data_IF_528153583149
#
_entry.id   IF_528153583149
#
_cell.length_a   1.000
_cell.length_b   1.000
_cell.length_c   1.000
_cell.angle_alpha   90.00
_cell.angle_beta   90.00
_cell.angle_gamma   90.00
#
_symmetry.space_group_name_H-M   'P 1'
#
loop_
_entity.id
_entity.type
_entity.pdbx_description
1 polymer ?
#
# COMPACT_ATOMS: atom_id res chain seq x y z
N UNK A 1 -10.03 1.37 -1.05
CA UNK A 1 -9.01 0.87 -2.42
C UNK A 1 -9.54 -0.18 -3.32
N UNK A 2 -10.12 -1.58 -2.83
CA UNK A 2 -10.39 -2.45 -4.06
C UNK A 2 -11.78 -1.76 -4.76
N UNK A 3 -12.72 -1.17 -4.15
CA UNK A 3 -13.87 -0.32 -4.72
C UNK A 3 -13.73 0.79 -6.27
N UNK A 4 -12.10 1.45 -5.52
CA UNK A 4 -11.95 2.39 -6.33
C UNK A 4 -11.32 2.09 -7.86
N UNK A 5 -10.38 0.89 -7.79
CA UNK A 5 -10.01 0.15 -8.63
C UNK A 5 -10.98 -0.28 -9.62
N UNK A 6 -11.81 -1.02 -9.28
CA UNK A 6 -12.99 -1.77 -9.39
C UNK A 6 -13.81 -0.70 -10.53
N UNK A 7 -14.16 0.57 -9.33
CA UNK A 7 -14.95 1.58 -10.67
C UNK A 7 -13.78 2.50 -11.56
N UNK A 8 -12.60 2.78 -11.50
CA UNK A 8 -11.45 2.43 -12.57
C UNK A 8 -11.91 1.82 -13.88
N UNK A 9 -11.91 0.47 -13.37
CA UNK A 9 -12.03 -0.80 -14.54
C UNK A 9 -13.33 -0.21 -15.20
N UNK A 10 -14.77 -0.34 -14.50
CA UNK A 10 -15.82 -0.36 -14.64
C UNK A 10 -16.13 1.00 -15.94
N UNK A 11 -15.25 2.34 -15.59
CA UNK A 11 -14.83 3.40 -16.47
C UNK A 11 -14.21 3.13 -17.97
N UNK A 12 -13.26 2.67 -17.61
CA UNK A 12 -12.70 1.83 -18.96
C UNK A 12 -13.17 0.81 -19.91
N UNK A 13 -14.85 0.38 -19.40
CA UNK A 13 -15.30 -0.21 -20.12
C UNK A 13 -14.64 -1.89 -19.71
N UNK A 14 -14.53 -1.71 -18.64
CA UNK A 14 -13.53 -3.42 -18.45
C UNK A 14 -14.88 -3.83 -17.01
N UNK A 15 -15.62 -4.96 -16.63
CA UNK A 15 -16.21 -5.50 -16.00
C UNK A 15 -15.51 -6.21 -14.87
N UNK A 16 -15.36 -5.79 -13.92
CA UNK A 16 -14.40 -6.18 -12.59
C UNK A 16 -15.39 -7.32 -12.15
N UNK A 17 -15.05 -8.53 -11.73
CA UNK A 17 -15.96 -9.68 -10.20
C UNK A 17 -15.11 -9.30 -9.45
N UNK A 18 -15.57 -8.73 -8.31
CA UNK A 18 -14.88 -9.15 -6.34
C UNK A 18 -15.05 -10.59 -6.36
N UNK A 19 -14.09 -10.63 -5.66
CA UNK A 19 -13.75 -12.21 -4.84
C UNK A 19 -13.67 -11.14 -3.70
N UNK A 20 -14.91 -11.29 -2.42
CA UNK A 20 -14.74 -10.71 -1.14
C UNK A 20 -14.31 -11.80 -0.07
N UNK A 21 -13.92 -11.17 0.40
CA UNK A 21 -13.09 -11.97 1.56
C UNK A 21 -14.02 -12.08 2.65
N UNK A 22 -14.73 -13.06 3.36
CA UNK A 22 -15.75 -12.82 4.39
C UNK A 22 -14.92 -12.23 5.32
N UNK A 23 -15.54 -11.13 6.54
CA UNK A 23 -14.85 -10.76 7.63
C UNK A 23 -13.91 -9.31 7.07
N UNK A 24 -13.58 -9.38 6.16
CA UNK A 24 -12.80 -8.40 5.57
C UNK A 24 -13.29 -7.42 4.44
N UNK A 25 -14.09 -7.30 3.89
CA UNK A 25 -15.29 -6.32 3.12
C UNK A 25 -16.35 -6.05 3.45
N UNK A 26 -16.66 -4.94 3.57
CA UNK A 26 -17.45 -3.70 3.82
C UNK A 26 -18.93 -4.72 2.72
N UNK A 27 -19.98 -5.31 3.35
CA UNK A 27 -21.41 -6.09 2.48
C UNK A 27 -21.75 -5.21 1.35
N UNK A 28 -22.59 -3.69 1.86
CA UNK A 28 -22.67 -2.63 0.90
C UNK A 28 -22.14 -2.10 0.01
N UNK A 29 -20.84 -2.28 0.10
CA UNK A 29 -19.93 -1.85 -1.23
C UNK A 29 -20.07 -2.59 -1.93
N UNK A 30 -19.73 -4.35 -1.51
CA UNK A 30 -19.05 -5.02 -2.71
C UNK A 30 -20.98 -5.56 -3.22
N UNK A 31 -22.14 -5.47 -3.11
CA UNK A 31 -23.07 -5.42 -3.54
C UNK A 31 -23.36 -4.99 -4.63
N UNK A 32 -22.69 -3.45 -4.74
CA UNK A 32 -22.63 -2.45 -5.98
C UNK A 32 -21.79 -3.13 -7.18
N UNK A 33 -21.34 -4.57 -7.26
CA UNK A 33 -20.07 -5.07 -8.15
C UNK A 33 -20.68 -6.58 -8.17
N UNK A 34 -20.64 -7.01 -9.41
CA UNK A 34 -20.68 -8.44 -9.73
C UNK A 34 -19.76 -9.57 -8.88
N UNK A 35 -19.98 -10.10 -7.55
CA UNK A 35 -19.33 -10.14 -6.76
C UNK A 35 -19.49 -12.02 -6.34
N UNK A 36 -18.54 -12.80 -5.66
CA UNK A 36 -18.42 -13.90 -4.70
C UNK A 36 -18.06 -13.44 -3.39
N UNK A 37 -18.71 -14.67 -2.64
CA UNK A 37 -18.01 -14.76 -1.37
C UNK A 37 -17.25 -15.75 -1.19
N UNK A 38 -16.02 -15.45 -0.80
CA UNK A 38 -15.39 -16.52 -0.21
C UNK A 38 -14.59 -16.72 1.09
N UNK A 39 -14.48 -17.59 1.41
CA UNK A 39 -13.59 -17.19 2.90
C UNK A 39 -11.98 -17.60 2.93
N UNK A 40 -11.27 -17.62 3.65
CA UNK A 40 -9.62 -17.95 4.13
C UNK A 40 -9.71 -19.21 3.85
N UNK A 41 -8.51 -20.09 3.58
CA UNK A 41 -8.44 -21.55 2.94
C UNK A 41 -9.45 -22.22 2.06
N UNK A 42 -10.02 -21.13 1.08
CA UNK A 42 -11.29 -21.93 0.22
C UNK A 42 -10.90 -21.73 -1.13
N UNK A 43 -9.27 -21.97 -1.44
CA UNK A 43 -8.42 -21.57 -2.42
C UNK A 43 -9.47 -22.70 -3.42
N UNK A 44 -9.55 -24.01 -3.17
CA UNK A 44 -9.76 -24.54 -4.05
C UNK A 44 -11.30 -24.70 -5.09
N UNK A 45 -12.19 -23.72 -3.82
CA UNK A 45 -13.31 -23.32 -4.41
C UNK A 45 -13.42 -21.38 -5.34
N UNK A 46 -12.53 -20.75 -4.82
CA UNK A 46 -11.98 -19.50 -5.49
C UNK A 46 -11.70 -20.15 -6.97
N UNK A 47 -10.47 -20.87 -6.85
CA UNK A 47 -10.07 -21.22 -8.47
C UNK A 47 -11.41 -21.88 -9.57
N UNK A 48 -12.40 -22.45 -8.97
CA UNK A 48 -13.73 -22.87 -9.88
C UNK A 48 -14.43 -21.80 -9.77
N UNK A 49 -14.54 -20.80 -9.41
CA UNK A 49 -14.92 -19.49 -9.49
C UNK A 49 -14.88 -18.71 -10.25
N UNK A 50 -13.23 -18.66 -10.26
CA UNK A 50 -12.48 -17.54 -11.15
C UNK A 50 -12.59 -18.30 -12.64
N UNK A 51 -12.74 -19.37 -12.87
CA UNK A 51 -12.59 -20.17 -14.01
C UNK A 51 -14.54 -19.34 -14.76
N UNK A 52 -15.27 -20.33 -13.60
CA UNK A 52 -16.11 -20.25 -13.93
C UNK A 52 -17.25 -18.80 -14.39
N UNK A 53 -16.37 -17.73 -13.82
CA UNK A 53 -16.85 -16.30 -14.54
C UNK A 53 -15.43 -15.95 -15.63
N UNK A 54 -14.93 -16.66 -16.19
CA UNK A 54 -13.86 -16.37 -17.37
C UNK A 54 -12.59 -15.79 -16.97
N UNK A 55 -12.60 -15.53 -15.61
CA UNK A 55 -11.23 -14.87 -15.55
C UNK A 55 -9.99 -15.17 -15.72
N UNK A 56 -9.04 -14.62 -16.88
CA UNK A 56 -7.60 -15.05 -16.63
C UNK A 56 -6.93 -14.15 -15.93
N UNK A 57 -6.93 -12.85 -15.85
CA UNK A 57 -6.43 -11.75 -14.94
C UNK A 57 -6.73 -11.74 -13.96
N UNK A 58 -6.28 -12.02 -12.26
CA UNK A 58 -6.03 -11.80 -10.74
C UNK A 58 -5.54 -11.08 -10.40
N UNK A 59 -6.02 -10.05 -9.91
CA UNK A 59 -5.70 -8.44 -8.81
C UNK A 59 -5.65 -9.16 -7.34
N UNK A 60 -4.69 -8.82 -6.36
CA UNK A 60 -4.90 -8.95 -4.83
C UNK A 60 -5.32 -7.55 -4.46
N UNK A 61 -5.89 -7.29 -4.14
CA UNK A 61 -6.43 -5.54 -3.44
C UNK A 61 -6.75 -5.48 -2.07
N UNK A 62 -5.82 -4.95 -1.19
CA UNK A 62 -6.25 -5.07 0.58
C UNK A 62 -5.05 -5.24 1.49
N UNK A 63 -5.43 -5.12 2.85
CA UNK A 63 -4.71 -6.26 3.27
C UNK A 63 -5.27 -7.24 3.97
N UNK A 64 -4.18 -8.44 3.80
CA UNK A 64 -4.92 -9.82 4.70
C UNK A 64 -4.33 -9.91 5.84
N UNK A 65 -5.20 -9.34 6.90
CA UNK A 65 -4.90 -9.39 8.25
C UNK A 65 -4.69 -11.22 7.94
N UNK A 66 -4.02 -11.58 9.15
CA UNK A 66 -4.14 -13.11 9.72
C UNK A 66 -4.85 -13.72 10.09
N UNK A 67 -5.43 -14.57 9.79
CA UNK A 67 -6.79 -15.27 9.94
C UNK A 67 -6.93 -15.94 11.19
N UNK A 68 -7.12 -16.07 12.21
CA UNK A 68 -7.49 -16.26 12.98
C UNK A 68 -7.02 -18.23 12.72
N UNK A 69 -6.98 -19.30 13.50
CA UNK A 69 -7.24 -20.65 13.25
C UNK A 69 -8.80 -21.52 12.94
N UNK A 70 -9.66 -20.56 14.05
CA UNK A 70 -10.86 -20.78 13.64
C UNK A 70 -11.57 -20.67 12.68
N UNK A 71 -11.06 -18.92 12.16
CA UNK A 71 -11.97 -18.74 10.76
C UNK A 71 -11.42 -19.43 9.22
N UNK A 72 -10.24 -20.01 9.29
CA UNK A 72 -9.87 -20.86 8.21
C UNK A 72 -10.54 -22.20 7.94
N UNK A 73 -11.04 -21.98 6.29
CA UNK A 73 -12.03 -23.14 6.08
C UNK A 73 -11.34 -23.18 4.65
N UNK A 74 -10.42 -24.66 5.62
CA UNK A 74 -10.11 -25.28 4.05
C UNK A 74 -11.04 -26.43 3.27
N UNK A 75 -10.63 -26.53 2.17
CA UNK A 75 -11.05 -26.93 1.14
C UNK A 75 -9.99 -27.86 0.90
N UNK A 76 -10.96 -28.85 -0.30
CA UNK A 76 -9.85 -29.82 -0.67
C UNK A 76 -8.84 -29.38 -1.87
N UNK A 77 -8.99 -28.53 -2.44
CA UNK A 77 -8.02 -27.52 -3.34
C UNK A 77 -6.97 -27.54 -2.52
N UNK A 78 -6.84 -26.81 -1.51
CA UNK A 78 -6.22 -25.74 -0.40
C UNK A 78 -5.25 -26.97 0.22
N UNK A 79 -5.96 -28.49 0.19
CA UNK A 79 -5.52 -29.07 1.46
C UNK A 79 -4.39 -29.61 0.20
N UNK A 80 -4.65 -30.15 -0.41
CA UNK A 80 -3.36 -30.15 -2.16
C UNK A 80 -2.12 -29.59 -2.10
N UNK A 81 -2.91 -28.12 -1.89
CA UNK A 81 -1.30 -27.28 -2.11
C UNK A 81 -1.28 -26.88 -0.69
N UNK A 82 -1.25 -27.52 0.49
CA UNK A 82 -1.18 -26.97 2.00
C UNK A 82 0.28 -27.01 2.55
N UNK A 83 1.34 -28.28 1.90
CA UNK A 83 2.82 -27.54 2.03
C UNK A 83 3.60 -26.71 1.22
N UNK A 84 3.02 -25.71 0.34
CA UNK A 84 3.15 -24.90 -0.78
C UNK A 84 2.81 -23.30 0.15
N UNK A 85 1.27 -23.67 0.59
CA UNK A 85 0.82 -22.44 1.56
C UNK A 85 1.07 -22.15 2.58
N UNK A 86 1.77 -23.48 3.52
CA UNK A 86 2.18 -23.46 4.60
C UNK A 86 3.63 -22.83 4.74
N UNK A 87 4.55 -23.22 3.40
CA UNK A 87 5.37 -22.24 3.44
C UNK A 87 6.02 -20.97 3.09
N UNK A 88 4.71 -20.57 2.36
CA UNK A 88 4.40 -19.26 2.05
C UNK A 88 3.83 -18.40 3.69
N UNK A 89 3.56 -19.48 4.13
CA UNK A 89 3.49 -18.12 5.59
C UNK A 89 4.35 -18.25 6.64
N UNK A 90 5.46 -18.98 6.82
CA UNK A 90 6.69 -18.74 7.08
C UNK A 90 7.37 -17.46 7.36
N UNK A 91 7.14 -17.10 6.00
CA UNK A 91 7.34 -15.25 5.93
C UNK A 91 6.35 -14.47 6.44
N UNK A 92 6.79 -13.05 5.66
CA UNK A 92 5.81 -12.21 5.82
C UNK A 92 4.57 -12.14 5.20
N UNK A 93 4.37 -10.94 5.69
CA UNK A 93 2.68 -10.40 4.60
C UNK A 93 2.65 -10.64 3.27
N UNK A 94 3.75 -10.17 3.03
CA UNK A 94 4.02 -10.07 1.46
C UNK A 94 4.52 -11.72 0.82
N UNK A 95 5.04 -12.84 1.71
CA UNK A 95 5.31 -13.77 1.24
C UNK A 95 4.24 -14.52 0.92
N UNK A 96 3.10 -14.40 1.89
CA UNK A 96 1.55 -15.23 1.80
C UNK A 96 1.43 -14.78 0.21
N UNK A 97 0.71 -13.82 0.15
CA UNK A 97 0.40 -13.12 -1.04
C UNK A 97 1.25 -13.63 -2.01
N UNK A 98 2.18 -13.29 -2.25
CA UNK A 98 3.26 -13.81 -3.34
C UNK A 98 3.42 -15.64 -3.79
N UNK A 99 3.55 -16.29 -2.51
CA UNK A 99 3.41 -17.46 -2.28
C UNK A 99 2.08 -17.96 -3.34
N UNK A 100 0.93 -17.40 -2.76
CA UNK A 100 -0.85 -17.55 -3.46
C UNK A 100 -0.80 -17.26 -4.63
N UNK A 101 -0.53 -16.34 -5.00
CA UNK A 101 -0.40 -15.88 -6.46
C UNK A 101 0.58 -16.68 -7.39
N UNK A 102 2.03 -17.21 -6.90
CA UNK A 102 2.70 -18.42 -7.76
C UNK A 102 1.97 -19.75 -7.88
N UNK A 103 0.88 -19.91 -6.69
CA UNK A 103 0.01 -21.25 -6.74
C UNK A 103 -1.10 -20.61 -8.34
N UNK A 104 -1.83 -19.73 -7.97
CA UNK A 104 -2.57 -19.41 -9.28
C UNK A 104 -2.08 -19.49 -10.35
N UNK A 105 -1.01 -18.65 -10.68
CA UNK A 105 -0.17 -18.67 -12.09
C UNK A 105 0.17 -20.07 -12.14
N UNK A 106 0.08 -21.21 -11.74
CA UNK A 106 0.62 -22.51 -11.97
C UNK A 106 -0.24 -23.35 -12.02
N UNK A 107 -2.00 -22.54 -12.10
CA UNK A 107 -2.75 -22.99 -11.99
C UNK A 107 -3.22 -22.38 -13.56
N UNK A 108 -2.90 -21.61 -13.94
CA UNK A 108 -2.81 -20.99 -15.33
C UNK A 108 -3.42 -19.85 -15.32
N UNK A 109 -3.94 -18.88 -14.36
CA UNK A 109 -4.30 -17.67 -14.19
C UNK A 109 -2.91 -16.36 -14.17
N UNK A 110 -2.85 -15.18 -14.90
CA UNK A 110 -2.24 -14.28 -14.82
C UNK A 110 -2.08 -13.32 -13.63
N UNK A 111 -1.11 -13.29 -12.99
CA UNK A 111 -1.53 -11.83 -11.92
C UNK A 111 -1.33 -11.02 -11.94
N UNK A 112 -1.56 -10.30 -11.95
CA UNK A 112 -1.26 -7.95 -12.52
C UNK A 112 -1.80 -7.75 -11.38
N UNK A 113 -0.92 -6.38 -11.47
CA UNK A 113 -1.14 -5.37 -10.31
C UNK A 113 -1.48 -4.19 -10.60
N UNK A 114 -1.83 -3.16 -10.09
CA UNK A 114 -2.22 -1.77 -9.49
C UNK A 114 -1.83 -1.32 -11.41
N UNK A 115 -0.26 -1.54 -11.14
CA UNK A 115 0.06 -0.39 -12.67
C UNK A 115 -0.09 -1.38 -14.37
N UNK A 116 -0.93 -2.37 -13.86
CA UNK A 116 -1.49 -3.07 -15.00
C UNK A 116 -3.11 -2.45 -15.35
N UNK A 117 -3.39 -2.58 -14.57
CA UNK A 117 -4.98 -2.30 -14.56
C UNK A 117 -5.38 -1.30 -14.01
N UNK A 118 -4.95 0.08 -13.56
CA UNK A 118 -5.24 1.38 -13.10
C UNK A 118 -4.43 2.44 -12.85
N UNK A 119 -3.43 2.57 -13.69
CA UNK A 119 -2.31 3.12 -13.56
C UNK A 119 -2.24 4.55 -12.95
N UNK A 120 -3.46 5.15 -13.47
CA UNK A 120 -3.79 6.36 -13.31
C UNK A 120 -3.85 6.69 -11.84
N UNK A 121 -4.03 5.47 -10.97
CA UNK A 121 -3.71 5.58 -9.65
C UNK A 121 -2.88 5.55 -8.65
N UNK A 122 -1.66 5.42 -9.76
CA UNK A 122 -0.29 5.55 -9.23
C UNK A 122 0.62 7.10 -9.61
N UNK A 123 1.15 7.52 -8.36
CA UNK A 123 1.90 9.04 -8.06
C UNK A 123 2.43 9.08 -9.07
N UNK A 124 2.57 10.45 -10.08
CA UNK A 124 3.10 10.84 -11.01
C UNK A 124 4.39 11.07 -10.51
N UNK A 125 5.62 11.42 -11.62
CA UNK A 125 6.64 12.05 -10.75
C UNK A 125 6.56 13.90 -10.89
N UNK A 126 7.55 14.05 -10.18
CA UNK A 126 7.41 15.70 -9.76
C UNK A 126 6.19 16.01 -8.85
N UNK A 127 6.25 17.46 -8.65
CA UNK A 127 5.22 18.06 -7.34
C UNK A 127 4.12 18.53 -7.78
N UNK A 128 3.13 17.89 -7.50
CA UNK A 128 1.55 17.41 -7.32
C UNK A 128 0.87 18.82 -6.67
N UNK A 129 1.09 19.13 -5.73
CA UNK A 129 1.01 20.09 -4.61
C UNK A 129 1.47 21.15 -5.01
N UNK A 130 0.31 22.54 -4.51
CA UNK A 130 1.23 23.79 -4.37
C UNK A 130 2.48 24.25 -3.67
N UNK A 131 2.63 23.88 -2.93
CA UNK A 131 4.00 23.82 -2.42
C UNK A 131 4.96 23.01 -2.90
N UNK A 132 6.43 23.33 -3.01
CA UNK A 132 7.35 23.09 -3.52
C UNK A 132 8.75 22.61 -2.50
N UNK A 133 9.12 21.44 -2.82
CA UNK A 133 10.43 21.26 -1.74
C UNK A 133 11.46 22.35 -1.66
N UNK A 134 11.86 23.12 -0.58
CA UNK A 134 13.35 23.68 -0.18
C UNK A 134 14.53 23.07 -0.85
N UNK A 135 15.50 23.38 -0.73
CA UNK A 135 16.55 22.77 -0.77
C UNK A 135 17.02 22.18 0.58
N UNK A 136 16.51 22.69 1.64
CA UNK A 136 16.78 21.41 2.62
C UNK A 136 15.92 20.02 2.87
N UNK A 137 14.63 20.14 2.02
CA UNK A 137 13.80 19.10 2.23
C UNK A 137 14.39 18.11 0.99
N UNK A 138 14.69 18.76 -0.40
CA UNK A 138 15.60 17.92 -1.02
C UNK A 138 16.84 17.29 -0.41
N UNK A 139 17.37 17.77 0.69
CA UNK A 139 18.16 16.62 0.85
C UNK A 139 17.78 16.25 1.69
N UNK A 140 16.83 16.55 2.99
CA UNK A 140 15.94 15.14 3.49
C UNK A 140 15.47 14.12 2.69
N UNK A 141 14.69 14.49 1.56
CA UNK A 141 14.49 13.72 0.55
C UNK A 141 15.50 12.50 0.37
N UNK A 142 16.58 13.29 -0.23
CA UNK A 142 17.94 12.48 -0.80
C UNK A 142 18.10 11.14 0.51
N UNK A 143 18.38 11.98 1.71
CA UNK A 143 18.92 11.06 3.07
C UNK A 143 17.71 9.85 3.43
N UNK A 144 16.26 10.48 2.88
CA UNK A 144 15.70 9.13 3.48
C UNK A 144 15.45 8.23 2.67
N UNK A 145 15.81 8.22 0.80
CA UNK A 145 15.86 7.15 -0.05
C UNK A 145 17.05 6.39 0.71
N UNK A 146 17.97 7.16 1.00
CA UNK A 146 19.32 6.27 1.15
C UNK A 146 19.11 5.11 2.63
N UNK A 147 18.62 6.03 3.52
CA UNK A 147 18.18 5.07 4.89
C UNK A 147 17.28 4.05 4.48
N UNK A 148 15.95 4.07 3.55
CA UNK A 148 15.05 3.08 3.01
C UNK A 148 15.72 1.87 2.49
N UNK A 149 16.85 2.85 1.43
CA UNK A 149 17.19 1.35 0.62
C UNK A 149 18.40 0.78 1.84
N UNK A 150 18.87 1.07 2.58
CA UNK A 150 19.86 0.49 3.41
C UNK A 150 19.28 -0.78 4.18
N UNK A 151 17.92 -0.23 4.78
CA UNK A 151 16.86 -1.32 5.33
C UNK A 151 15.99 -2.10 5.07
N UNK A 152 15.63 -2.06 3.44
CA UNK A 152 14.99 -2.79 2.99
C UNK A 152 15.64 -4.10 2.54
N UNK A 153 16.77 -4.72 3.57
CA UNK A 153 17.56 -6.03 3.38
C UNK A 153 16.94 -6.71 4.76
N UNK A 154 16.37 -5.72 5.60
CA UNK A 154 16.24 -6.40 7.02
C UNK A 154 14.59 -6.24 7.56
N UNK A 155 13.84 -6.06 5.78
CA UNK A 155 12.22 -6.11 6.41
C UNK A 155 12.04 -5.20 6.85
N UNK A 156 12.22 -4.24 7.18
CA UNK A 156 12.15 -2.69 8.39
C UNK A 156 11.29 -1.97 7.81
N UNK A 157 10.77 -1.46 7.87
CA UNK A 157 9.11 -0.15 7.41
C UNK A 157 9.25 0.06 5.95
N UNK A 158 8.41 1.02 5.47
CA UNK A 158 8.55 1.31 4.35
C UNK A 158 8.91 2.86 4.05
N UNK A 159 8.19 3.46 5.14
CA UNK A 159 8.53 5.20 5.77
C UNK A 159 9.64 5.37 6.67
N UNK A 160 10.02 6.77 6.41
CA UNK A 160 11.10 7.18 7.36
C UNK A 160 10.94 9.03 7.54
N UNK A 161 10.79 9.38 8.44
CA UNK A 161 10.74 10.93 8.56
C UNK A 161 12.58 11.30 8.76
N UNK A 162 12.69 12.24 8.20
CA UNK A 162 14.34 13.22 8.46
C UNK A 162 13.77 14.34 8.26
N UNK A 163 14.18 15.38 9.43
CA UNK A 163 14.70 16.66 9.57
C UNK A 163 15.56 17.41 9.40
N UNK A 164 16.00 18.23 8.63
CA UNK A 164 17.17 18.93 8.71
C UNK A 164 18.90 18.05 8.61
N UNK A 165 18.43 17.13 8.07
CA UNK A 165 19.21 15.52 7.79
C UNK A 165 19.42 14.88 9.08
N UNK A 166 18.51 15.22 9.67
CA UNK A 166 18.28 14.01 11.18
C UNK A 166 17.00 13.26 10.64
N UNK A 167 17.70 11.79 11.17
CA UNK A 167 16.49 10.85 10.79
C UNK A 167 15.88 10.76 12.32
N UNK A 168 14.89 11.14 12.24
CA UNK A 168 14.35 11.32 13.62
C UNK A 168 12.99 10.18 13.71
N UNK A 169 12.38 9.11 12.96
CA UNK A 169 11.35 8.13 13.03
C UNK A 169 11.91 7.38 11.72
N UNK A 170 11.29 5.84 12.44
CA UNK A 170 11.21 4.93 11.01
C UNK A 170 10.38 4.57 11.14
N UNK A 171 9.46 3.87 9.85
CA UNK A 171 8.16 2.92 10.61
C UNK A 171 8.75 1.83 10.69
N UNK A 172 7.89 1.18 11.71
CA UNK A 172 8.11 -0.26 12.24
C UNK A 172 6.16 -0.99 11.74
N UNK A 173 6.22 -1.63 12.88
CA UNK A 173 5.00 -2.59 12.95
C UNK A 173 3.89 -1.34 12.89
N UNK A 174 3.84 -0.23 13.84
CA UNK A 174 3.00 0.43 14.05
C UNK A 174 2.31 1.44 12.65
N UNK A 175 3.16 0.94 11.52
CA UNK A 175 2.85 1.66 10.01
C UNK A 175 3.29 3.04 10.45
N UNK A 176 2.62 3.83 9.02
CA UNK A 176 2.79 5.25 8.60
C UNK A 176 2.03 6.29 9.79
N UNK A 177 0.84 5.64 10.01
CA UNK A 177 -0.12 6.28 10.92
C UNK A 177 0.63 6.31 12.08
N UNK A 178 1.00 5.59 13.08
CA UNK A 178 1.28 5.61 14.13
C UNK A 178 3.08 6.11 14.21
N UNK A 179 4.13 6.17 13.15
CA UNK A 179 5.33 6.85 13.17
C UNK A 179 5.01 8.33 12.97
N UNK A 180 3.41 8.54 12.19
CA UNK A 180 3.70 9.83 12.31
C UNK A 180 2.99 10.62 13.86
N UNK A 181 2.08 9.98 14.07
CA UNK A 181 1.64 10.22 15.45
C UNK A 181 2.96 10.24 16.49
N UNK A 182 3.89 9.38 16.29
CA UNK A 182 5.09 9.01 17.21
C UNK A 182 5.92 10.80 17.04
N UNK A 183 6.07 10.71 15.81
CA UNK A 183 7.00 11.99 15.34
C UNK A 183 6.19 13.49 15.92
N UNK A 184 4.99 13.52 15.82
CA UNK A 184 4.36 14.97 16.59
C UNK A 184 4.19 14.73 18.04
N UNK A 185 4.15 13.90 18.92
CA UNK A 185 4.49 13.48 20.15
C UNK A 185 5.80 13.91 20.68
N UNK A 186 6.86 13.52 19.67
CA UNK A 186 8.37 14.03 19.96
C UNK A 186 7.93 15.43 19.98
N UNK A 187 7.97 15.70 19.27
CA UNK A 187 7.47 16.99 18.55
C UNK A 187 6.90 18.27 19.87
N UNK A 188 6.08 17.47 20.63
CA UNK A 188 4.73 18.44 21.70
C UNK A 188 5.99 18.20 23.02
N UNK A 189 6.65 17.05 22.97
CA UNK A 189 7.33 16.90 24.16
C UNK A 189 8.82 17.84 23.95
N UNK A 190 9.09 18.74 22.99
CA UNK A 190 10.36 19.55 22.70
C UNK A 190 11.60 18.34 22.24
N UNK A 191 11.68 17.22 21.88
CA UNK A 191 12.45 16.44 21.31
C UNK A 191 13.24 17.00 20.37
N UNK A 192 11.94 16.95 19.26
CA UNK A 192 12.14 17.74 17.74
C UNK A 192 12.41 19.06 18.34
N UNK A 193 13.27 19.70 17.69
CA UNK A 193 13.46 21.46 18.14
C UNK A 193 13.06 22.40 16.96
N UNK A 194 13.31 21.14 15.70
CA UNK A 194 13.24 22.17 14.43
C UNK A 194 11.66 22.95 14.56
N UNK A 195 11.99 24.26 13.68
CA UNK A 195 10.34 24.73 13.29
C UNK A 195 9.70 23.94 13.06
N UNK A 196 8.26 23.88 12.94
CA UNK A 196 7.12 23.64 12.71
C UNK A 196 7.28 23.73 10.58
N UNK A 197 6.83 23.04 9.63
CA UNK A 197 6.98 23.05 7.91
C UNK A 197 8.40 22.82 7.90
N UNK A 198 9.42 21.78 8.72
CA UNK A 198 10.68 21.59 8.52
C UNK A 198 10.54 19.64 8.60
N UNK A 199 11.32 19.58 7.68
CA UNK A 199 11.00 17.78 7.40
C UNK A 199 10.25 17.23 6.13
N UNK A 200 10.51 15.69 6.26
CA UNK A 200 9.59 15.30 4.92
C UNK A 200 9.51 13.94 5.73
N UNK A 201 8.36 13.30 5.35
CA UNK A 201 8.17 11.54 5.00
C UNK A 201 8.74 10.96 3.78
N UNK A 202 9.50 10.03 3.91
CA UNK A 202 10.19 9.82 2.75
C UNK A 202 9.35 8.17 2.69
N UNK A 203 8.55 7.47 1.98
CA UNK A 203 8.07 6.42 1.12
C UNK A 203 8.68 6.02 0.62
N UNK A 204 8.84 4.46 0.03
CA UNK A 204 9.71 3.80 -0.74
C UNK A 204 9.29 2.17 -0.89
N UNK A 205 8.78 1.43 -1.33
CA UNK A 205 8.64 0.00 -1.32
C UNK A 205 10.35 -0.54 -1.23
N UNK A 206 9.82 -1.51 -0.60
CA UNK A 206 11.01 -2.62 0.21
C UNK A 206 11.75 -2.99 -0.99
N UNK A 207 13.16 -3.41 -1.41
CA UNK A 207 13.54 -4.09 -2.50
C UNK A 207 13.19 -5.40 -2.52
N UNK A 208 12.82 -5.55 -1.75
CA UNK A 208 12.44 -7.46 -2.23
C UNK A 208 10.68 -7.36 -2.64
N UNK A 209 9.76 -6.50 -2.58
CA UNK A 209 8.82 -6.56 -2.39
C UNK A 209 7.88 -6.86 -4.03
N UNK A 210 6.80 -7.73 -4.21
CA UNK A 210 6.40 -8.12 -5.42
C UNK A 210 5.27 -6.97 -5.19
N UNK A 211 5.89 -5.95 -6.16
CA UNK A 211 4.65 -4.77 -6.59
C UNK A 211 3.25 -4.92 -7.03
N UNK A 212 3.17 -6.40 -7.28
CA UNK A 212 2.00 -6.60 -7.80
C UNK A 212 1.07 -6.72 -6.79
N UNK A 213 1.32 -7.66 -6.21
CA UNK A 213 0.79 -7.81 -4.32
C UNK A 213 0.64 -6.57 -3.61
N UNK A 214 1.52 -5.91 -3.11
CA UNK A 214 1.57 -4.62 -2.42
C UNK A 214 2.80 -2.99 -2.69
N UNK A 215 1.89 -2.51 -2.75
CA UNK A 215 2.27 -0.76 -3.25
C UNK A 215 2.23 -0.41 -1.88
N UNK A 216 3.11 0.64 -1.73
CA UNK A 216 2.72 1.48 -0.36
C UNK A 216 1.63 2.43 -1.21
N UNK A 217 0.64 3.14 -0.15
CA UNK A 217 -0.61 3.68 -0.36
C UNK A 217 -0.18 5.18 0.25
N UNK A 218 -0.89 5.94 -0.32
CA UNK A 218 -0.58 7.62 0.45
C UNK A 218 -2.28 8.16 0.21
N UNK A 219 -2.80 9.19 1.17
CA UNK A 219 -3.83 9.64 0.91
C UNK A 219 -4.50 10.92 1.91
N UNK A 220 -5.48 11.30 1.86
CA UNK A 220 -5.67 12.42 2.97
C UNK A 220 -5.15 12.29 4.31
N UNK A 221 -5.44 11.12 4.58
CA UNK A 221 -4.96 10.51 6.23
C UNK A 221 -3.40 10.63 6.42
N UNK A 222 -2.77 10.29 5.46
CA UNK A 222 -1.31 10.54 5.57
C UNK A 222 -0.81 11.57 5.31
N UNK A 223 -1.61 12.84 4.19
CA UNK A 223 -1.08 14.38 4.37
C UNK A 223 -1.81 15.15 5.82
N UNK A 224 -2.69 14.59 6.49
CA UNK A 224 -3.39 15.19 7.79
C UNK A 224 -2.14 14.85 8.58
N UNK A 225 -1.28 13.21 8.70
CA UNK A 225 -0.64 13.06 9.63
C UNK A 225 0.84 13.91 9.39
N UNK A 226 0.61 14.02 8.18
CA UNK A 226 2.26 14.70 7.64
C UNK A 226 2.57 16.28 8.67
N UNK A 227 0.57 16.80 8.14
CA UNK A 227 0.50 18.21 8.61
C UNK A 227 0.83 18.19 10.34
N UNK A 228 -0.15 17.17 10.87
CA UNK A 228 -0.37 17.13 12.36
C UNK A 228 1.32 16.85 12.71
N UNK A 229 2.08 16.16 12.15
CA UNK A 229 3.71 15.87 12.55
C UNK A 229 4.56 17.24 12.57
N UNK A 230 3.66 18.33 11.49
CA UNK A 230 4.67 19.26 11.59
C UNK A 230 5.73 19.46 10.68
N UNK A 231 5.49 18.26 9.45
CA UNK A 231 6.86 18.54 7.94
C UNK A 231 6.07 19.56 7.44
N UNK A 232 7.27 19.12 5.91
CA UNK A 232 6.99 20.32 5.16
C UNK A 232 6.27 19.39 3.63
N UNK A 233 6.15 18.51 3.87
CA UNK A 233 5.35 17.43 3.30
C UNK A 233 5.95 16.03 3.00
N UNK A 234 5.53 15.55 1.89
CA UNK A 234 5.65 13.95 1.35
C UNK A 234 6.77 13.83 0.32
N UNK A 235 7.82 12.81 0.37
CA UNK A 235 8.40 12.35 -0.52
C UNK A 235 7.87 10.74 -1.27
N UNK A 236 7.60 10.41 -2.53
CA UNK A 236 7.25 8.69 -2.54
C UNK A 236 7.78 8.14 -4.05
N UNK A 237 8.07 6.80 -4.03
CA UNK A 237 8.52 6.75 -5.39
C UNK A 237 7.13 6.84 -6.36
N UNK A 238 7.09 7.26 -7.31
CA UNK A 238 6.36 7.62 -8.26
C UNK A 238 6.44 6.03 -9.44
N UNK A 239 5.00 5.67 -9.81
CA UNK A 239 4.60 4.88 -10.52
C UNK A 239 4.90 3.41 -9.58
N UNK A 240 5.65 3.46 -8.40
CA UNK A 240 5.31 2.59 -7.30
C UNK A 240 4.71 2.94 -5.82
N UNK A 241 3.97 3.82 -5.78
CA UNK A 241 3.26 4.66 -4.47
C UNK A 241 1.94 4.72 -5.39
N UNK A 242 0.29 4.45 -4.54
CA UNK A 242 -0.83 4.46 -5.08
C UNK A 242 -1.19 5.40 -4.80
N UNK A 243 -1.81 6.99 -5.49
CA UNK A 243 -1.96 7.52 -4.62
C UNK A 243 -3.91 7.68 -4.29
N UNK A 244 -4.42 7.40 -3.00
CA UNK A 244 -5.83 7.33 -2.91
C UNK A 244 -6.93 8.43 -2.79
N UNK A 245 -7.06 8.74 -3.76
CA UNK A 245 -8.26 9.85 -4.17
C UNK A 245 -7.36 10.89 -3.99
N UNK A 246 -6.46 10.91 -5.20
CA UNK A 246 -5.67 12.26 -5.60
C UNK A 246 -5.79 13.18 -5.50
N UNK A 247 -6.91 13.64 -5.92
CA UNK A 247 -7.66 14.92 -6.11
C UNK A 247 -7.74 15.83 -4.49
N UNK A 248 -8.71 15.01 -3.57
CA UNK A 248 -8.66 15.25 -1.99
C UNK A 248 -7.58 15.00 -1.23
N UNK A 249 -6.67 14.79 -1.62
CA UNK A 249 -5.02 14.45 -0.99
C UNK A 249 -4.29 15.34 -1.25
N UNK A 250 -4.29 16.01 -2.47
CA UNK A 250 -3.63 17.52 -3.23
C UNK A 250 -4.40 18.86 -2.42
N UNK A 251 -6.02 18.92 -2.08
CA UNK A 251 -6.57 19.31 -1.93
C UNK A 251 -6.15 19.64 -0.20
N UNK A 252 -6.03 18.41 0.49
CA UNK A 252 -5.41 18.60 1.56
C UNK A 252 -4.13 18.93 1.80
N UNK A 253 -3.24 18.62 1.04
CA UNK A 253 -2.22 19.03 0.99
C UNK A 253 -1.80 20.74 0.46
N UNK A 254 -2.68 21.67 -0.21
CA UNK A 254 -2.50 22.62 -0.52
C UNK A 254 -3.56 23.28 0.33
N UNK A 255 -4.50 22.81 0.96
CA UNK A 255 -4.92 23.80 2.45
C UNK A 255 -3.38 23.78 3.65
N UNK A 256 -2.85 22.68 3.84
CA UNK A 256 -1.77 22.41 5.24
C UNK A 256 -0.49 23.32 4.77
N UNK A 257 -0.61 23.68 3.33
CA UNK A 257 1.06 24.11 2.52
C UNK A 257 1.60 23.40 2.66
N UNK A 258 1.34 21.54 2.39
CA UNK A 258 2.39 21.33 2.17
C UNK A 258 2.66 20.67 0.86
N UNK A 259 3.99 19.79 0.66
CA UNK A 259 4.21 19.67 -0.42
C UNK A 259 4.00 18.03 -1.16
N UNK A 260 3.88 17.51 -2.19
CA UNK A 260 3.62 16.48 -2.33
C UNK A 260 4.47 15.69 -3.68
N UNK A 261 5.57 15.05 -3.55
CA UNK A 261 6.65 14.63 -4.47
C UNK A 261 6.97 13.29 -4.60
N UNK A 262 6.30 13.03 -6.03
CA UNK A 262 6.51 11.69 -6.49
C UNK A 262 8.07 11.97 -7.42
N UNK A 263 9.27 10.98 -6.73
CA UNK A 263 10.57 10.78 -7.01
C UNK A 263 10.01 9.43 -8.16
N UNK A 264 11.42 9.91 -8.90
CA UNK A 264 11.69 8.61 -9.83
C UNK A 264 11.80 7.88 -8.92
N UNK A 265 11.79 6.23 -10.13
CA UNK A 265 11.75 5.30 -9.20
C UNK A 265 13.32 4.35 -9.32
#
# INVERSE_FOLDING_TARGET
>A
MPFAVADSLSQRGIAPVLFALRGACDPDRVERFRHHWISVGQLGRATKLFRSEGCRDLIFIGTLLRPALSEIRLDWGTIRVLGRVWAAFRGGDDHLLSGIGRILEQDGFRMVGIRDVAPDMLMPEGNIARATPDPAAIADIAKGREVLGALGPFDIGQAVVVIDGHVVAVEDIEGTDGLLARVARLREAGRIRAKSGRGVLVKAPKSSQDLRFDLPTVGVKTIEGVAGAGLAGIAVIAGHTIAADSQAMIEAADRAGLFIQGLPA
#
